data_IF_374296917396
#
_entry.id   IF_374296917396
#
_cell.length_a   1.000
_cell.length_b   1.000
_cell.length_c   1.000
_cell.angle_alpha   90.00
_cell.angle_beta   90.00
_cell.angle_gamma   90.00
#
_symmetry.space_group_name_H-M   'P 1'
#
loop_
_entity.id
_entity.type
_entity.pdbx_description
1 polymer ?
#
# COMPACT_ATOMS: atom_id res chain seq x y z
N UNK A 1 -16.74 81.58 3.71
CA UNK A 1 -17.12 80.56 3.47
C UNK A 1 -16.83 80.04 2.20
N UNK A 2 -15.87 78.75 2.27
CA UNK A 2 -16.69 77.19 2.91
C UNK A 2 -17.14 77.05 1.29
N UNK A 3 -16.59 76.17 0.58
CA UNK A 3 -15.97 75.04 0.98
C UNK A 3 -16.03 73.82 -0.75
N UNK A 4 -14.65 73.95 -1.31
CA UNK A 4 -14.61 72.69 -2.34
C UNK A 4 -15.05 71.14 -1.06
N UNK A 5 -15.62 70.31 -2.27
CA UNK A 5 -15.25 68.93 -2.06
C UNK A 5 -15.96 68.54 -3.85
N UNK A 6 -15.22 67.98 -4.90
CA UNK A 6 -15.40 66.32 -5.27
C UNK A 6 -14.35 65.56 -4.79
N UNK A 7 -15.14 64.47 -4.20
CA UNK A 7 -14.27 63.63 -3.70
C UNK A 7 -13.35 63.15 -4.74
N UNK A 8 -12.25 63.03 -4.96
CA UNK A 8 -11.06 62.28 -5.29
C UNK A 8 -11.12 60.72 -5.02
N UNK A 9 -11.46 59.80 -5.43
CA UNK A 9 -11.11 58.37 -5.47
C UNK A 9 -9.44 58.09 -5.36
N UNK A 10 -9.07 57.86 -4.38
CA UNK A 10 -7.31 57.48 -3.80
C UNK A 10 -7.44 56.20 -4.47
N UNK A 11 -6.39 55.84 -5.85
CA UNK A 11 -5.97 54.80 -6.51
C UNK A 11 -5.07 54.31 -5.21
N UNK A 12 -5.78 53.26 -4.88
CA UNK A 12 -5.02 52.20 -3.95
C UNK A 12 -3.28 51.57 -5.24
N UNK A 13 -2.27 51.74 -4.62
CA UNK A 13 -0.95 51.37 -5.10
C UNK A 13 -1.28 49.59 -5.00
N UNK A 14 -1.28 48.94 -6.37
CA UNK A 14 -1.02 48.02 -6.54
C UNK A 14 0.06 47.40 -6.62
N UNK A 15 0.46 46.63 -5.69
CA UNK A 15 1.88 46.17 -5.99
C UNK A 15 2.08 45.04 -6.71
N UNK A 16 3.02 45.25 -7.90
CA UNK A 16 3.06 44.44 -9.04
C UNK A 16 3.96 43.26 -8.68
N UNK A 17 3.83 42.08 -7.85
CA UNK A 17 4.43 41.15 -7.63
C UNK A 17 4.77 40.62 -9.14
N UNK A 18 6.12 40.65 -9.42
CA UNK A 18 6.40 40.11 -11.02
C UNK A 18 6.49 38.58 -10.12
N UNK A 19 5.43 37.60 -10.85
CA UNK A 19 5.63 36.30 -11.02
C UNK A 19 6.44 36.12 -11.80
N UNK A 20 7.17 35.39 -11.41
CA UNK A 20 8.55 34.61 -12.29
C UNK A 20 7.65 33.14 -13.19
N UNK A 21 8.26 33.26 -14.27
CA UNK A 21 6.90 32.21 -14.77
C UNK A 21 8.10 30.96 -13.89
N UNK A 22 6.52 30.25 -13.37
CA UNK A 22 7.17 28.92 -13.13
C UNK A 22 7.21 28.32 -14.08
N UNK A 23 8.43 27.83 -14.65
CA UNK A 23 9.10 27.11 -15.47
C UNK A 23 8.35 25.79 -15.00
N UNK A 24 6.90 24.90 -16.08
CA UNK A 24 6.58 23.82 -15.91
C UNK A 24 8.16 22.61 -15.49
N UNK A 25 8.13 22.17 -14.41
CA UNK A 25 9.38 21.24 -14.04
C UNK A 25 8.96 19.65 -14.89
N UNK A 26 9.11 19.29 -16.19
CA UNK A 26 8.85 18.17 -16.96
C UNK A 26 8.80 17.01 -15.91
N UNK A 27 8.62 16.78 -14.60
CA UNK A 27 9.19 15.57 -13.59
C UNK A 27 8.68 14.39 -14.45
N UNK A 28 9.30 14.21 -15.37
CA UNK A 28 8.97 12.43 -16.17
C UNK A 28 9.72 12.44 -14.87
N UNK A 29 9.76 11.93 -13.55
CA UNK A 29 10.70 11.49 -12.56
C UNK A 29 10.19 9.26 -13.46
N UNK A 30 11.41 8.57 -13.76
CA UNK A 30 10.72 7.09 -13.89
C UNK A 30 10.23 6.48 -12.59
N UNK A 31 10.26 7.11 -11.62
CA UNK A 31 10.14 6.72 -10.25
C UNK A 31 8.57 6.98 -9.72
N UNK A 32 8.35 6.46 -8.60
CA UNK A 32 7.29 6.76 -8.02
C UNK A 32 7.74 7.04 -6.56
N UNK A 33 7.54 8.05 -5.45
CA UNK A 33 7.77 8.14 -4.22
C UNK A 33 6.64 8.66 -3.55
N UNK A 34 6.89 8.10 -2.29
CA UNK A 34 5.82 8.21 -0.79
C UNK A 34 6.70 8.25 0.03
N UNK A 35 5.71 9.14 1.35
CA UNK A 35 5.93 7.89 2.89
C UNK A 35 5.15 7.24 3.14
N UNK A 36 5.62 5.77 3.40
CA UNK A 36 4.63 5.06 3.65
C UNK A 36 5.19 4.12 5.27
N UNK A 37 4.31 3.03 5.26
CA UNK A 37 4.82 2.03 6.55
C UNK A 37 5.13 1.41 6.12
N UNK A 38 6.30 0.25 6.34
CA UNK A 38 6.75 -1.22 6.36
C UNK A 38 6.97 -2.30 7.30
N UNK A 39 6.90 -3.04 7.01
CA UNK A 39 6.37 -4.29 7.95
C UNK A 39 7.16 -5.78 7.62
N UNK A 40 7.47 -6.70 8.09
CA UNK A 40 7.75 -7.93 7.53
C UNK A 40 6.73 -8.80 7.68
N UNK A 41 6.29 -9.92 6.99
CA UNK A 41 5.48 -11.27 6.93
C UNK A 41 6.57 -12.21 6.39
N UNK A 42 6.28 -13.73 7.13
CA UNK A 42 6.40 -14.65 6.64
C UNK A 42 5.64 -15.51 5.57
N UNK A 43 6.10 -15.94 4.47
CA UNK A 43 5.65 -16.69 3.59
C UNK A 43 5.68 -18.42 4.21
N UNK A 44 3.85 -18.76 4.25
CA UNK A 44 3.66 -20.25 4.67
C UNK A 44 3.30 -20.76 3.40
N UNK A 45 2.36 -21.70 3.75
CA UNK A 45 1.57 -22.93 2.60
C UNK A 45 1.07 -21.53 1.12
N UNK A 46 0.79 -22.17 0.32
CA UNK A 46 -0.31 -21.66 -0.90
C UNK A 46 -1.48 -21.83 -0.95
N UNK A 47 -1.97 -20.19 -0.71
CA UNK A 47 -3.21 -19.93 -0.90
C UNK A 47 -3.93 -20.66 -1.56
N UNK A 48 -5.17 -21.26 -1.26
CA UNK A 48 -6.52 -22.33 -1.36
C UNK A 48 -7.61 -20.96 -2.14
N UNK A 49 -6.74 -20.65 -3.53
CA UNK A 49 -7.40 -20.14 -4.85
C UNK A 49 -7.21 -20.07 -6.05
N UNK A 50 -7.79 -19.56 -6.67
CA UNK A 50 -7.52 -20.08 -8.71
C UNK A 50 -6.03 -19.27 -8.86
N UNK A 51 -5.55 -18.10 -8.11
CA UNK A 51 -4.70 -17.32 -8.51
C UNK A 51 -3.37 -18.33 -7.59
N UNK A 52 -1.80 -17.76 -8.26
CA UNK A 52 -1.03 -18.39 -7.30
C UNK A 52 -0.58 -17.66 -6.22
N UNK A 53 -0.95 -17.72 -5.18
CA UNK A 53 -1.03 -16.71 -4.07
C UNK A 53 -0.68 -17.65 -3.13
N UNK A 54 0.47 -17.00 -2.42
CA UNK A 54 0.98 -17.39 -1.32
C UNK A 54 0.14 -17.16 0.09
N UNK A 55 -0.18 -17.35 1.35
CA UNK A 55 -0.17 -17.29 2.60
C UNK A 55 0.88 -16.59 3.99
N UNK A 56 0.69 -15.86 3.81
CA UNK A 56 1.35 -15.07 5.21
C UNK A 56 1.14 -14.69 6.37
N UNK A 57 2.25 -14.92 7.11
CA UNK A 57 2.02 -15.31 8.62
C UNK A 57 2.85 -14.19 9.87
N UNK A 58 2.46 -13.48 10.90
CA UNK A 58 3.71 -12.77 11.67
C UNK A 58 4.41 -13.29 12.27
N UNK A 59 5.06 -12.67 12.84
CA UNK A 59 6.19 -13.45 13.64
C UNK A 59 5.96 -14.57 14.74
N UNK A 60 4.12 -15.09 15.17
CA UNK A 60 3.74 -15.82 15.74
C UNK A 60 3.08 -17.05 15.19
N UNK A 61 3.44 -17.01 13.79
CA UNK A 61 2.56 -18.18 12.73
C UNK A 61 1.01 -17.56 12.72
N UNK A 62 0.86 -17.01 13.64
CA UNK A 62 -0.82 -16.57 12.93
C UNK A 62 -1.05 -15.91 11.00
N UNK A 63 -2.10 -16.03 10.66
CA UNK A 63 -1.96 -15.42 9.61
C UNK A 63 -2.54 -14.59 9.25
N UNK A 64 -2.09 -13.67 8.60
CA UNK A 64 -2.04 -12.14 8.29
C UNK A 64 -2.60 -11.86 6.93
N UNK A 65 -2.75 -12.57 6.04
CA UNK A 65 -3.41 -12.36 4.48
C UNK A 65 -2.84 -13.11 3.69
N UNK A 66 -2.84 -12.81 2.00
CA UNK A 66 -2.28 -13.32 1.46
C UNK A 66 -1.76 -12.19 0.51
N UNK A 67 -0.69 -12.87 -0.70
CA UNK A 67 0.02 -12.02 -1.75
C UNK A 67 0.39 -13.06 -2.83
N UNK A 68 0.05 -12.33 -4.17
CA UNK A 68 0.71 -12.84 -5.43
C UNK A 68 1.73 -12.59 -5.83
N UNK A 69 2.88 -13.33 -5.93
CA UNK A 69 4.05 -12.90 -6.54
C UNK A 69 4.09 -12.61 -7.63
N UNK A 70 5.06 -11.57 -8.97
CA UNK A 70 5.02 -11.27 -9.78
C UNK A 70 5.28 -12.27 -11.18
N UNK A 71 6.68 -13.21 -9.95
CA UNK A 71 7.04 -14.12 -11.55
C UNK A 71 6.46 -15.31 -11.48
N UNK A 72 4.94 -15.00 -11.48
CA UNK A 72 3.75 -16.49 -11.65
C UNK A 72 4.14 -16.92 -12.84
N UNK A 73 4.72 -17.55 -13.64
CA UNK A 73 4.93 -18.06 -15.21
C UNK A 73 3.53 -19.06 -15.00
N UNK A 74 4.00 -19.52 -16.02
CA UNK A 74 2.83 -21.20 -16.48
C UNK A 74 2.42 -21.92 -15.12
N UNK A 75 0.60 -21.96 -15.29
CA UNK A 75 0.49 -22.89 -13.90
C UNK A 75 1.60 -23.89 -13.30
N UNK A 76 2.46 -24.67 -13.65
CA UNK A 76 3.71 -25.58 -13.35
C UNK A 76 4.64 -24.81 -12.57
N UNK A 77 5.10 -23.72 -13.37
CA UNK A 77 6.01 -22.29 -12.31
C UNK A 77 5.73 -21.77 -11.25
N UNK A 78 4.48 -21.33 -11.45
CA UNK A 78 3.55 -21.04 -10.15
C UNK A 78 3.99 -22.19 -8.78
N UNK A 79 3.75 -23.22 -8.88
CA UNK A 79 3.62 -23.92 -7.97
C UNK A 79 5.16 -24.06 -7.30
N UNK A 80 5.69 -24.13 -8.35
CA UNK A 80 7.12 -24.21 -8.01
C UNK A 80 7.93 -22.72 -7.32
N UNK A 81 7.59 -21.60 -7.68
CA UNK A 81 7.69 -20.47 -6.73
C UNK A 81 7.13 -20.18 -5.58
N UNK A 82 5.94 -20.80 -5.65
CA UNK A 82 5.38 -20.79 -4.12
C UNK A 82 5.75 -21.98 -2.91
N UNK A 83 6.56 -22.84 -3.56
CA UNK A 83 7.55 -23.89 -2.80
C UNK A 83 8.59 -23.28 -2.27
N UNK A 84 9.19 -22.38 -3.53
CA UNK A 84 10.94 -21.69 -3.76
C UNK A 84 10.36 -20.73 -2.51
N UNK A 85 9.69 -20.00 -2.52
CA UNK A 85 9.45 -18.74 -1.18
C UNK A 85 8.56 -19.70 -0.13
N UNK A 86 8.40 -20.68 0.18
CA UNK A 86 7.68 -21.00 1.63
C UNK A 86 8.90 -20.87 2.82
N UNK A 87 8.59 -20.14 4.04
CA UNK A 87 9.73 -20.01 5.06
C UNK A 87 10.69 -18.26 4.97
N UNK A 88 10.15 -17.79 3.48
CA UNK A 88 10.91 -16.71 2.92
C UNK A 88 10.27 -15.04 3.95
N UNK A 89 10.80 -14.70 4.78
CA UNK A 89 10.63 -13.10 5.37
C UNK A 89 10.34 -11.97 4.04
N UNK A 90 9.41 -11.69 3.96
CA UNK A 90 8.70 -10.55 2.91
C UNK A 90 9.35 -9.33 3.36
N UNK A 91 9.38 -7.92 2.77
CA UNK A 91 9.09 -6.60 3.09
C UNK A 91 8.17 -6.01 2.34
N UNK A 92 6.93 -5.94 3.46
CA UNK A 92 5.92 -5.81 2.56
C UNK A 92 6.18 -3.69 3.12
N UNK A 93 5.14 -3.07 1.88
CA UNK A 93 5.02 -1.76 2.13
C UNK A 93 3.58 -1.29 2.26
N UNK A 94 2.77 -0.67 2.77
CA UNK A 94 1.23 -0.30 2.63
C UNK A 94 0.91 0.43 1.48
N UNK A 95 0.16 0.20 0.84
CA UNK A 95 -0.85 1.28 -0.35
C UNK A 95 -1.61 2.14 0.14
N UNK A 96 -2.92 1.38 0.61
CA UNK A 96 -4.15 2.06 0.91
C UNK A 96 -4.68 0.65 1.33
N UNK A 97 -5.67 1.51 2.29
CA UNK A 97 -6.71 0.78 3.62
C UNK A 97 -7.47 0.66 1.99
N UNK A 98 -7.93 -0.70 2.37
CA UNK A 98 -9.78 -0.97 1.78
C UNK A 98 -10.85 -1.75 2.18
N UNK A 99 -11.63 -2.04 2.26
CA UNK A 99 -13.17 -2.38 2.97
C UNK A 99 -13.69 -3.85 1.39
N UNK A 100 -14.23 -5.02 2.03
CA UNK A 100 -15.25 -5.54 1.45
C UNK A 100 -15.99 -6.35 1.83
N UNK A 101 -17.34 -6.21 1.35
CA UNK A 101 -18.45 -7.13 1.75
C UNK A 101 -17.80 -8.50 1.32
N UNK A 102 -18.50 -9.50 2.17
CA UNK A 102 -18.40 -10.84 2.57
C UNK A 102 -18.99 -11.38 1.12
N UNK A 103 -18.45 -11.26 0.05
CA UNK A 103 -18.84 -11.99 -1.07
C UNK A 103 -17.51 -13.09 -1.84
N UNK A 104 -16.30 -12.85 -0.94
CA UNK A 104 -15.42 -14.33 -1.26
C UNK A 104 -14.97 -15.00 0.17
N UNK A 105 -15.74 -15.58 0.81
CA UNK A 105 -16.26 -15.90 1.90
C UNK A 105 -15.20 -17.27 2.03
N UNK A 106 -14.33 -17.51 1.12
CA UNK A 106 -13.66 -19.07 1.08
C UNK A 106 -12.39 -18.82 1.77
N UNK A 107 -11.96 -17.15 2.33
CA UNK A 107 -10.51 -16.82 2.68
C UNK A 107 -10.54 -17.32 4.36
N UNK A 108 -11.42 -17.21 5.08
CA UNK A 108 -11.02 -17.64 6.31
C UNK A 108 -11.19 -18.86 6.59
N UNK A 109 -12.33 -19.36 5.90
CA UNK A 109 -12.69 -20.82 6.35
C UNK A 109 -11.60 -21.63 5.43
N UNK A 110 -10.83 -21.57 4.95
CA UNK A 110 -9.35 -22.24 4.03
C UNK A 110 -8.28 -21.92 5.16
N UNK A 111 -8.06 -20.62 5.51
CA UNK A 111 -6.72 -20.65 6.49
C UNK A 111 -7.10 -21.20 7.68
N UNK A 112 -8.35 -21.87 8.61
CA UNK A 112 -8.17 -22.91 9.43
C UNK A 112 -8.17 -21.10 10.81
N UNK A 113 -8.64 -20.12 10.31
CA UNK A 113 -9.32 -19.20 11.54
C UNK A 113 -10.74 -19.84 11.74
N UNK A 114 -11.09 -19.43 12.38
CA UNK A 114 -12.68 -19.88 12.83
C UNK A 114 -13.29 -18.23 12.46
N UNK A 115 -14.39 -18.38 11.81
CA UNK A 115 -15.07 -17.30 11.39
C UNK A 115 -15.68 -16.02 12.83
N UNK A 116 -15.44 -16.81 13.85
CA UNK A 116 -15.69 -15.74 14.86
C UNK A 116 -14.78 -15.24 15.26
N UNK A 117 -13.25 -15.60 14.96
CA UNK A 117 -11.95 -15.10 15.33
C UNK A 117 -11.60 -13.48 14.30
N UNK A 118 -12.54 -13.66 13.29
CA UNK A 118 -12.41 -12.41 12.10
C UNK A 118 -12.93 -11.01 12.95
N UNK A 119 -12.03 -10.01 12.87
CA UNK A 119 -12.18 -8.48 13.53
C UNK A 119 -13.34 -8.32 12.18
N UNK A 120 -14.71 -8.29 12.74
CA UNK A 120 -15.56 -7.08 11.48
C UNK A 120 -15.95 -6.04 11.91
N UNK A 121 -15.92 -4.92 11.56
CA UNK A 121 -17.02 -3.81 11.36
C UNK A 121 -18.36 -3.87 10.91
N UNK A 122 -19.20 -4.00 11.64
CA UNK A 122 -20.56 -4.49 11.17
C UNK A 122 -20.19 -6.27 9.49
N UNK A 123 -20.89 -6.06 8.72
CA UNK A 123 -20.58 -7.21 7.82
C UNK A 123 -19.50 -7.13 6.70
N UNK A 124 -17.99 -6.14 6.98
CA UNK A 124 -17.20 -5.61 6.12
C UNK A 124 -16.39 -6.36 6.92
N UNK A 125 -14.85 -6.83 5.79
CA UNK A 125 -14.36 -6.86 6.13
C UNK A 125 -13.04 -5.61 5.78
N UNK A 126 -11.92 -5.21 6.89
CA UNK A 126 -10.86 -4.46 6.64
C UNK A 126 -9.70 -4.61 6.43
N UNK A 127 -9.06 -4.20 5.56
CA UNK A 127 -7.42 -4.86 4.61
C UNK A 127 -7.05 -3.62 4.74
N UNK A 128 -5.19 -3.76 4.38
CA UNK A 128 -4.32 -3.36 3.88
C UNK A 128 -3.81 -3.92 2.28
N UNK A 129 -3.91 -3.23 1.40
CA UNK A 129 -3.58 -3.50 -0.03
C UNK A 129 -1.28 -3.11 0.40
N UNK A 130 -1.09 -4.05 0.20
CA UNK A 130 0.23 -4.50 0.21
C UNK A 130 1.30 -4.49 -1.20
N UNK A 131 2.32 -4.43 -1.08
CA UNK A 131 3.23 -4.28 -1.96
C UNK A 131 4.43 -5.73 -1.24
N UNK A 132 4.88 -6.17 -2.08
CA UNK A 132 5.96 -6.53 -1.76
C UNK A 132 7.10 -6.14 -2.52
N UNK A 133 8.28 -5.46 -1.57
CA UNK A 133 9.56 -4.97 -2.58
C UNK A 133 10.84 -5.70 -2.21
N UNK A 134 11.84 -5.63 -3.06
CA UNK A 134 13.43 -5.71 -3.09
C UNK A 134 13.80 -4.59 -2.65
N UNK A 135 15.70 -4.35 -2.20
CA UNK A 135 15.95 -3.20 -2.67
C UNK A 135 17.32 -3.20 -3.46
N UNK A 136 17.26 -2.31 -4.95
CA UNK A 136 18.43 -2.45 -5.67
C UNK A 136 19.04 -1.00 -5.56
N UNK A 137 20.16 -0.86 -4.98
CA UNK A 137 21.36 0.34 -4.97
C UNK A 137 20.46 1.71 -4.45
N UNK A 138 19.13 1.76 -3.61
CA UNK A 138 18.25 2.26 -2.71
C UNK A 138 17.06 2.50 -3.54
N UNK A 139 16.73 1.90 -4.60
CA UNK A 139 15.49 1.81 -5.33
C UNK A 139 14.83 0.51 -4.65
N UNK A 140 13.40 0.64 -4.59
CA UNK A 140 12.55 -0.52 -4.20
C UNK A 140 11.88 -1.11 -5.76
N UNK A 141 12.32 -2.51 -5.78
CA UNK A 141 11.53 -2.82 -6.95
C UNK A 141 9.96 -3.91 -6.71
N UNK A 142 9.18 -3.54 -7.31
CA UNK A 142 7.73 -4.68 -6.80
C UNK A 142 8.17 -5.85 -7.42
N UNK A 143 7.85 -6.77 -6.24
CA UNK A 143 7.84 -8.53 -6.38
C UNK A 143 6.53 -8.69 -6.36
N UNK A 144 5.33 -8.69 -6.11
CA UNK A 144 4.51 -9.02 -5.63
C UNK A 144 2.94 -7.79 -4.87
N UNK A 145 2.14 -8.06 -5.08
CA UNK A 145 0.63 -7.81 -4.55
C UNK A 145 -0.04 -8.25 -3.68
N UNK A 146 -0.18 -7.89 -2.19
CA UNK A 146 -1.20 -8.58 -1.29
C UNK A 146 -2.17 -7.79 -0.59
N UNK A 147 -2.86 -8.19 0.04
CA UNK A 147 -3.93 -7.90 1.14
C UNK A 147 -3.89 -8.67 2.48
N UNK A 148 -3.12 -7.27 3.48
CA UNK A 148 -3.25 -8.05 4.85
C UNK A 148 -4.38 -7.53 5.44
N UNK A 149 -4.97 -8.45 6.65
CA UNK A 149 -6.19 -7.88 7.16
C UNK A 149 -5.35 -6.47 8.41
N UNK A 150 -5.96 -5.94 8.24
CA UNK A 150 -5.66 -4.15 9.35
C UNK A 150 -5.74 -4.50 10.19
N UNK A 151 -6.41 -5.50 11.53
CA UNK A 151 -5.78 -5.53 12.68
C UNK A 151 -4.81 -6.42 12.63
N UNK A 152 -4.25 -7.32 11.76
CA UNK A 152 -3.35 -8.34 11.39
C UNK A 152 -1.65 -7.18 11.37
N UNK A 153 -1.85 -6.57 10.25
CA UNK A 153 -1.04 -5.48 10.30
C UNK A 153 -0.84 -4.55 11.41
N UNK A 154 -1.84 -4.13 11.88
CA UNK A 154 -1.24 -3.10 12.60
C UNK A 154 -0.58 -4.05 14.20
N UNK A 155 -0.55 -4.82 14.03
CA UNK A 155 -0.60 -5.30 15.59
C UNK A 155 1.30 -5.70 14.95
N UNK A 156 1.41 -5.44 14.09
CA UNK A 156 3.23 -5.92 13.00
C UNK A 156 3.74 -4.58 14.01
N UNK A 157 4.98 -5.02 13.78
CA UNK A 157 6.35 -3.34 14.61
C UNK A 157 6.62 -2.49 12.97
N UNK A 158 6.28 -1.37 12.84
CA UNK A 158 5.57 -1.23 11.19
C UNK A 158 6.66 0.41 11.54
N UNK A 159 7.25 0.28 10.05
CA UNK A 159 8.26 1.61 10.31
C UNK A 159 8.09 2.47 9.01
N UNK A 160 8.32 3.97 9.73
CA UNK A 160 7.96 4.74 8.60
C UNK A 160 9.20 4.65 8.06
N UNK A 161 8.85 4.33 6.56
CA UNK A 161 9.90 4.71 5.50
C UNK A 161 9.83 5.93 3.95
N UNK A 162 10.76 6.69 3.56
CA UNK A 162 10.41 7.36 2.16
C UNK A 162 10.87 6.31 1.66
N UNK A 163 9.86 5.57 0.63
CA UNK A 163 10.10 5.21 -0.61
C UNK A 163 10.13 5.34 -1.70
N UNK A 164 11.28 5.13 -2.78
CA UNK A 164 11.33 5.09 -3.90
C UNK A 164 11.39 3.87 -4.80
N UNK A 165 10.26 3.88 -5.47
CA UNK A 165 9.86 2.94 -6.32
C UNK A 165 10.27 2.83 -8.41
N UNK A 166 10.86 1.90 -8.60
CA UNK A 166 11.30 1.91 -10.26
C UNK A 166 11.16 0.69 -10.69
#
# INVERSE_FOLDING_TARGET
>A
MSGMNIGQITQKEICLVRQEPVKPALIIAPFISCTTKRAWLVVSEPADTHYPMVSLRDARGRWAGTLQPDECGGVDESKTQQQKLRGARLELVEIVTGFSADHNADYPYKSGIPPEMIPKIGNLYHYYYVLWIEWENGIAYRKGIGKIWKDMWEEQDRETIDLIMG
#
